data_IF_343815065673
#
_entry.id   IF_343815065673
#
_cell.length_a   1.000
_cell.length_b   1.000
_cell.length_c   1.000
_cell.angle_alpha   90.00
_cell.angle_beta   90.00
_cell.angle_gamma   90.00
#
_symmetry.space_group_name_H-M   'P 1'
#
loop_
_entity.id
_entity.type
_entity.pdbx_description
1 polymer ?
#
# COMPACT_ATOMS: atom_id res chain seq x y z
N UNK A 1 12.86 20.91 50.28
CA UNK A 1 13.04 19.49 49.20
C UNK A 1 12.19 19.42 47.57
N UNK A 2 12.84 20.33 46.97
CA UNK A 2 12.56 20.94 45.84
C UNK A 2 12.01 19.25 44.96
N UNK A 3 10.87 18.90 44.38
CA UNK A 3 10.42 17.86 43.61
C UNK A 3 10.48 18.21 42.66
N UNK A 4 11.44 18.01 41.39
CA UNK A 4 11.10 18.55 40.11
C UNK A 4 10.00 17.29 39.47
N UNK A 5 9.37 17.52 38.67
CA UNK A 5 8.84 16.51 38.04
C UNK A 5 8.95 16.61 36.51
N UNK A 6 9.91 15.76 36.07
CA UNK A 6 10.29 15.59 34.93
C UNK A 6 9.04 15.09 33.98
N UNK A 7 8.29 15.55 32.89
CA UNK A 7 7.09 15.40 32.41
C UNK A 7 7.81 15.08 31.07
N UNK A 8 7.92 13.71 30.58
CA UNK A 8 7.98 12.55 29.71
C UNK A 8 6.74 12.92 28.54
N UNK A 9 7.11 13.98 27.91
CA UNK A 9 6.33 13.87 26.42
C UNK A 9 6.33 12.87 25.42
N UNK A 10 5.31 11.63 25.40
CA UNK A 10 5.17 10.72 24.65
C UNK A 10 4.70 11.31 23.32
N UNK A 11 6.08 11.78 22.07
CA UNK A 11 5.33 12.01 21.21
C UNK A 11 5.21 10.48 20.29
N UNK A 12 3.72 10.21 20.26
CA UNK A 12 2.89 9.20 19.36
C UNK A 12 3.45 10.14 17.60
N UNK A 13 4.16 9.31 16.76
CA UNK A 13 3.82 9.88 15.55
C UNK A 13 2.71 8.95 14.63
N UNK A 14 2.91 9.30 13.60
CA UNK A 14 1.85 8.60 12.31
C UNK A 14 1.78 7.11 12.44
N UNK A 15 1.72 6.34 12.86
CA UNK A 15 1.26 4.44 12.09
C UNK A 15 1.10 5.02 10.78
N UNK A 16 1.97 5.09 9.95
CA UNK A 16 1.64 5.27 8.58
C UNK A 16 0.85 3.45 8.52
N UNK A 17 -0.34 3.20 8.59
CA UNK A 17 -0.95 2.28 8.03
C UNK A 17 -1.17 2.43 6.57
N UNK A 18 -1.02 1.00 5.85
CA UNK A 18 -0.99 0.57 4.75
C UNK A 18 -3.06 0.90 4.41
N UNK A 19 -2.90 1.71 3.45
CA UNK A 19 -4.04 2.05 2.47
C UNK A 19 -5.06 0.73 2.61
N UNK A 20 -5.86 0.60 2.66
CA UNK A 20 -7.33 -0.47 3.06
C UNK A 20 -8.19 0.14 1.45
N UNK A 21 -8.18 -0.67 0.40
CA UNK A 21 -8.52 -0.64 -0.75
C UNK A 21 -10.27 -0.66 -1.01
N UNK A 22 -10.76 -1.29 -0.02
CA UNK A 22 -12.01 -1.15 -0.05
C UNK A 22 -12.33 -0.32 1.20
N UNK A 23 -12.42 0.18 1.84
CA UNK A 23 -13.11 1.30 2.53
C UNK A 23 -12.06 2.40 2.40
N UNK A 24 -10.87 2.40 1.68
CA UNK A 24 -10.39 4.22 1.56
C UNK A 24 -10.94 4.26 -0.24
N UNK A 25 -9.91 3.46 -0.82
CA UNK A 25 -10.24 3.88 -2.51
C UNK A 25 -11.17 3.63 -3.00
N UNK A 26 -11.83 2.30 -3.21
CA UNK A 26 -12.94 2.16 -3.72
C UNK A 26 -14.39 3.16 -2.98
N UNK A 27 -14.09 3.36 -2.08
CA UNK A 27 -15.14 4.38 -1.58
C UNK A 27 -14.78 5.82 -2.44
N UNK A 28 -13.83 6.23 -2.98
CA UNK A 28 -13.49 7.52 -3.98
C UNK A 28 -14.14 7.25 -5.15
N UNK A 29 -14.02 5.86 -5.94
CA UNK A 29 -13.93 5.86 -6.68
C UNK A 29 -15.80 5.30 -6.92
N UNK A 30 -16.44 4.80 -5.84
CA UNK A 30 -17.97 4.97 -5.70
C UNK A 30 -18.56 6.17 -5.99
N UNK A 31 -17.85 7.27 -5.68
CA UNK A 31 -18.35 8.54 -5.24
C UNK A 31 -18.40 9.31 -6.38
N UNK A 32 -17.14 9.28 -6.89
CA UNK A 32 -16.88 9.91 -7.93
C UNK A 32 -16.80 9.36 -9.53
N UNK A 33 -16.56 8.17 -9.86
CA UNK A 33 -16.45 7.93 -10.92
C UNK A 33 -17.00 6.79 -11.59
N UNK A 34 -17.34 6.02 -10.79
CA UNK A 34 -18.12 4.67 -11.40
C UNK A 34 -19.30 4.87 -11.76
N UNK A 35 -20.21 5.93 -12.07
CA UNK A 35 -21.53 6.13 -12.97
C UNK A 35 -21.05 6.46 -14.09
N UNK A 36 -19.73 7.07 -14.75
CA UNK A 36 -18.91 7.03 -16.10
C UNK A 36 -17.91 5.96 -16.49
N UNK A 37 -17.40 5.17 -15.61
CA UNK A 37 -16.59 4.06 -15.77
C UNK A 37 -17.13 2.43 -14.70
N UNK A 38 -18.12 2.02 -15.76
CA UNK A 38 -18.88 0.85 -15.46
C UNK A 38 -19.45 0.33 -16.66
N UNK A 39 -18.85 -0.88 -16.86
CA UNK A 39 -19.52 -1.82 -18.01
C UNK A 39 -20.66 -2.26 -17.54
N UNK A 40 -21.81 -1.77 -19.02
CA UNK A 40 -22.91 -2.71 -19.02
C UNK A 40 -23.73 -1.17 -18.97
N UNK A 41 -22.94 0.34 -18.68
CA UNK A 41 -23.28 1.53 -18.56
C UNK A 41 -22.50 2.73 -19.25
N UNK A 42 -22.32 3.44 -19.10
CA UNK A 42 -21.48 4.66 -19.66
C UNK A 42 -19.95 3.75 -20.14
N UNK A 43 -19.38 3.35 -19.41
CA UNK A 43 -18.08 2.56 -19.71
C UNK A 43 -16.66 3.67 -21.11
N UNK A 44 -16.55 4.10 -20.36
CA UNK A 44 -16.42 5.45 -20.79
C UNK A 44 -14.42 4.79 -20.64
N UNK A 45 -13.79 5.57 -22.04
CA UNK A 45 -12.34 4.66 -21.92
C UNK A 45 -12.30 2.78 -21.88
N UNK A 46 -13.84 2.04 -21.71
CA UNK A 46 -13.43 1.03 -21.70
C UNK A 46 -13.01 0.23 -20.24
N UNK A 47 -13.13 1.41 -18.85
CA UNK A 47 -12.45 1.45 -17.82
C UNK A 47 -13.72 0.91 -17.35
N UNK A 48 -13.66 0.02 -16.20
CA UNK A 48 -14.47 -0.63 -14.95
C UNK A 48 -13.83 -0.31 -13.34
N UNK A 49 -14.14 0.61 -12.81
CA UNK A 49 -14.15 0.81 -11.38
C UNK A 49 -14.93 0.56 -10.42
N UNK A 50 -16.03 -0.41 -10.96
CA UNK A 50 -16.51 -1.21 -9.78
C UNK A 50 -16.14 -1.72 -9.18
N UNK A 51 -15.17 -2.58 -9.01
CA UNK A 51 -14.42 -3.36 -8.14
C UNK A 51 -12.56 -3.56 -8.44
N UNK A 52 -11.73 -3.74 -7.75
CA UNK A 52 -10.69 -4.23 -7.86
C UNK A 52 -10.08 -5.14 -9.08
N UNK A 53 -11.10 -6.00 -9.37
CA UNK A 53 -10.22 -7.33 -10.59
C UNK A 53 -11.01 -6.69 -11.57
N UNK A 54 -11.69 -5.80 -11.92
CA UNK A 54 -12.08 -4.70 -13.18
C UNK A 54 -10.96 -3.86 -13.24
N UNK A 55 -10.83 -2.84 -12.50
CA UNK A 55 -9.41 -1.80 -12.29
C UNK A 55 -8.31 -2.39 -12.67
N UNK A 56 -8.08 -3.64 -12.11
CA UNK A 56 -6.84 -3.89 -12.54
C UNK A 56 -7.02 -4.46 -13.91
N UNK A 57 -7.35 -4.78 -14.54
CA UNK A 57 -7.41 -5.55 -16.19
C UNK A 57 -7.36 -4.05 -16.80
N UNK A 58 -7.56 -2.86 -16.42
CA UNK A 58 -7.37 -1.88 -16.67
C UNK A 58 -8.32 -1.12 -18.02
N UNK A 59 -8.09 -0.01 -19.09
CA UNK A 59 -9.30 0.13 -19.68
C UNK A 59 -8.78 -0.39 -21.58
N UNK A 60 -9.26 0.23 -22.31
CA UNK A 60 -9.16 0.00 -23.49
C UNK A 60 -7.50 0.09 -24.00
N UNK A 61 -6.92 1.21 -23.38
CA UNK A 61 -5.60 1.43 -23.63
C UNK A 61 -4.57 0.90 -23.10
N UNK A 62 -4.32 0.07 -22.08
CA UNK A 62 -4.06 -0.94 -20.73
C UNK A 62 -4.22 -0.74 -19.94
N UNK A 63 -3.25 -1.20 -19.09
CA UNK A 63 -3.30 -1.05 -17.69
C UNK A 63 -2.91 0.57 -17.34
N UNK A 64 -4.25 1.13 -16.25
CA UNK A 64 -4.24 2.55 -15.90
C UNK A 64 -3.64 2.21 -14.40
N UNK A 65 -3.11 1.38 -13.54
CA UNK A 65 -2.76 1.14 -12.68
C UNK A 65 -1.04 0.71 -12.76
N UNK A 66 -0.12 0.85 -12.06
CA UNK A 66 1.37 0.40 -12.53
C UNK A 66 1.61 0.32 -10.67
N UNK A 67 1.76 -0.97 -10.19
CA UNK A 67 1.96 -1.43 -9.24
C UNK A 67 3.15 -0.98 -8.57
N UNK A 68 3.92 0.18 -7.67
CA UNK A 68 4.60 0.98 -7.08
C UNK A 68 5.15 1.90 -7.85
N UNK A 69 4.40 2.48 -8.54
CA UNK A 69 4.98 3.96 -9.62
C UNK A 69 3.14 4.40 -9.70
N UNK A 70 2.93 5.22 -8.52
CA UNK A 70 1.60 6.25 -9.12
C UNK A 70 2.10 6.66 -10.17
N UNK A 71 3.02 7.30 -10.16
CA UNK A 71 3.83 8.94 -11.18
C UNK A 71 3.61 8.00 -12.96
N UNK A 72 3.79 7.11 -12.81
CA UNK A 72 3.48 6.54 -14.56
C UNK A 72 1.98 5.60 -14.52
N UNK A 73 1.33 5.73 -12.99
CA UNK A 73 0.00 4.89 -13.55
C UNK A 73 -1.04 6.08 -14.26
N UNK A 74 -2.05 5.85 -15.25
CA UNK A 74 -2.65 6.55 -15.62
C UNK A 74 -3.68 7.07 -15.00
N UNK A 75 -4.29 6.30 -14.05
CA UNK A 75 -5.26 6.81 -13.43
C UNK A 75 -4.92 7.95 -12.53
N UNK A 76 -3.94 7.71 -11.86
CA UNK A 76 -2.97 9.34 -11.05
C UNK A 76 -2.74 10.30 -11.56
N UNK A 77 -2.44 10.14 -13.11
CA UNK A 77 -2.23 12.01 -13.86
C UNK A 77 -3.49 12.04 -14.36
N UNK A 78 -4.80 11.61 -14.55
CA UNK A 78 -6.08 11.81 -15.05
C UNK A 78 -6.35 12.60 -13.83
N UNK A 79 -6.45 12.11 -12.38
CA UNK A 79 -7.22 12.83 -11.39
C UNK A 79 -5.94 13.66 -10.74
N UNK A 80 -4.90 13.86 -10.91
CA UNK A 80 -3.51 14.86 -10.19
C UNK A 80 -3.55 15.61 -11.69
N UNK A 81 -4.17 15.78 -13.08
CA UNK A 81 -3.98 16.98 -13.71
C UNK A 81 -5.49 17.59 -13.84
N UNK A 82 -6.39 16.91 -12.61
CA UNK A 82 -8.17 17.88 -13.08
C UNK A 82 -8.96 16.85 -14.52
N UNK A 83 -8.24 16.40 -14.85
CA UNK A 83 -8.64 15.86 -16.37
C UNK A 83 -10.30 15.09 -15.64
N UNK A 84 -10.04 14.67 -14.68
CA UNK A 84 -10.78 13.27 -14.36
C UNK A 84 -11.30 13.66 -12.92
N UNK A 85 -12.39 13.69 -11.91
CA UNK A 85 -14.18 13.91 -12.83
C UNK A 85 -13.72 14.66 -13.91
N UNK A 86 -14.46 14.82 -15.01
CA UNK A 86 -14.84 15.80 -16.40
C UNK A 86 -15.84 16.98 -16.22
N UNK A 87 -15.23 18.54 -16.26
CA UNK A 87 -16.11 19.36 -16.05
C UNK A 87 -16.39 20.10 -15.12
N UNK A 88 -17.69 20.09 -14.86
CA UNK A 88 -18.53 20.55 -13.76
C UNK A 88 -18.50 19.79 -12.28
N UNK A 89 -17.83 18.57 -12.89
CA UNK A 89 -18.08 17.87 -11.10
C UNK A 89 -17.20 18.45 -10.46
N UNK A 90 -17.20 18.40 -9.06
CA UNK A 90 -16.18 18.77 -8.14
C UNK A 90 -14.89 17.49 -8.45
N UNK A 91 -13.67 18.33 -8.52
CA UNK A 91 -12.52 17.49 -8.44
C UNK A 91 -12.23 16.68 -6.61
N UNK A 92 -11.00 16.07 -6.86
CA UNK A 92 -10.87 15.17 -5.62
C UNK A 92 -10.08 15.93 -5.07
N UNK A 93 -10.08 15.82 -3.52
CA UNK A 93 -9.62 16.58 -2.52
C UNK A 93 -7.96 16.36 -2.79
N UNK A 94 -6.96 17.31 -2.35
CA UNK A 94 -5.89 17.16 -2.46
C UNK A 94 -5.36 15.73 -1.68
N UNK A 95 -6.03 15.26 -0.80
CA UNK A 95 -5.92 14.32 0.45
C UNK A 95 -6.41 12.80 -0.61
N UNK A 96 -7.40 12.69 -1.09
CA UNK A 96 -7.91 12.10 -1.85
C UNK A 96 -6.83 11.36 -3.24
N UNK A 97 -6.22 12.32 -3.43
CA UNK A 97 -5.53 11.89 -4.65
C UNK A 97 -3.95 11.58 -4.15
N UNK A 98 -3.52 12.04 -3.22
CA UNK A 98 -2.81 11.42 -2.07
C UNK A 98 -3.06 9.73 -1.50
N UNK A 99 -3.88 9.78 -0.77
CA UNK A 99 -4.34 8.37 -0.78
C UNK A 99 -3.81 7.37 -1.92
N UNK A 100 -4.89 7.96 -3.24
CA UNK A 100 -4.82 7.06 -4.09
C UNK A 100 -3.52 6.96 -4.50
N UNK A 101 -2.36 7.74 -4.44
CA UNK A 101 -0.77 7.97 -4.83
C UNK A 101 -0.50 6.75 -3.80
N UNK A 102 -0.46 7.05 -2.57
CA UNK A 102 -0.03 5.50 -1.69
C UNK A 102 -0.45 4.54 -2.01
N UNK A 103 -1.94 4.56 -2.01
CA UNK A 103 -2.15 2.91 -2.43
C UNK A 103 -1.37 2.16 -3.62
N UNK A 104 -1.26 3.08 -4.63
CA UNK A 104 -0.67 2.63 -5.87
C UNK A 104 1.00 2.50 -5.38
N UNK A 105 1.52 3.26 -4.61
CA UNK A 105 3.17 3.05 -4.72
C UNK A 105 3.08 1.59 -3.25
N UNK A 106 2.50 1.40 -2.56
CA UNK A 106 2.54 0.50 -1.89
C UNK A 106 2.05 -1.06 -2.43
N UNK A 107 1.98 -1.30 -4.07
CA UNK A 107 2.11 -1.96 -4.41
C UNK A 107 0.18 -2.20 -4.99
N UNK A 108 -0.55 -1.58 -4.76
CA UNK A 108 -1.69 -1.48 -5.60
C UNK A 108 -2.92 -2.65 -4.82
N UNK A 109 -2.26 -2.63 -3.62
CA UNK A 109 -3.13 -4.45 -2.92
C UNK A 109 -4.47 -4.54 -2.63
N UNK A 110 -5.08 -5.02 -3.04
CA UNK A 110 -6.61 -5.44 -2.68
C UNK A 110 -6.90 -5.41 -1.50
N UNK A 111 -6.43 -6.11 -0.55
CA UNK A 111 -6.13 -6.36 0.88
C UNK A 111 -4.97 -6.30 1.49
N UNK A 112 -5.29 -5.13 2.81
CA UNK A 112 -3.69 -4.88 3.42
C UNK A 112 -2.71 -5.73 3.94
N UNK A 113 -2.07 -6.57 3.57
CA UNK A 113 -0.77 -7.03 3.96
C UNK A 113 -0.81 -6.73 5.19
N UNK A 114 -1.43 -7.54 6.05
CA UNK A 114 -0.90 -7.75 7.87
C UNK A 114 -0.10 -8.99 7.90
N UNK A 115 1.21 -8.24 7.47
CA UNK A 115 2.65 -9.30 7.93
C UNK A 115 2.55 -8.42 9.38
N UNK A 116 2.62 -9.56 10.31
CA UNK A 116 2.77 -9.23 11.75
C UNK A 116 4.40 -9.33 11.70
N UNK A 117 4.87 -7.92 12.55
CA UNK A 117 6.52 -8.12 12.70
C UNK A 117 6.49 -9.55 13.45
N UNK A 118 7.45 -10.14 12.97
CA UNK A 118 7.79 -11.59 13.84
C UNK A 118 8.30 -11.59 15.38
N UNK A 119 7.37 -12.17 16.02
CA UNK A 119 7.87 -12.50 17.53
C UNK A 119 9.39 -12.50 17.88
N UNK A 120 9.39 -11.79 18.81
CA UNK A 120 11.30 -11.33 19.45
C UNK A 120 11.37 -12.95 20.06
N UNK A 121 12.31 -13.72 19.63
CA UNK A 121 12.77 -15.14 20.33
C UNK A 121 11.77 -16.40 19.58
N UNK A 122 11.08 -16.23 18.85
CA UNK A 122 10.36 -17.46 17.82
C UNK A 122 11.49 -17.40 16.45
N UNK A 123 11.76 -16.27 15.92
CA UNK A 123 12.94 -16.09 14.74
C UNK A 123 14.23 -16.37 15.31
N UNK A 124 15.02 -17.26 14.62
CA UNK A 124 16.72 -17.28 15.22
C UNK A 124 17.16 -17.73 14.52
N UNK A 125 18.58 -17.60 14.37
CA UNK A 125 19.74 -18.00 13.63
C UNK A 125 20.11 -19.52 13.92
N UNK A 126 19.54 -20.53 13.09
CA UNK A 126 19.26 -21.62 13.43
C UNK A 126 20.59 -22.30 12.86
N UNK A 127 21.53 -21.75 11.51
CA UNK A 127 22.89 -22.26 11.07
C UNK A 127 23.93 -21.27 10.80
N UNK A 128 24.91 -21.02 10.82
CA UNK A 128 25.63 -20.18 9.93
C UNK A 128 26.66 -21.16 8.91
N UNK A 129 26.62 -21.01 7.76
CA UNK A 129 27.54 -21.81 6.67
C UNK A 129 28.31 -21.27 6.41
N UNK A 130 29.96 -21.01 6.73
CA UNK A 130 30.99 -20.14 6.25
C UNK A 130 32.02 -20.56 5.09
N UNK A 131 30.95 -21.64 4.12
CA UNK A 131 31.77 -22.12 3.06
C UNK A 131 30.71 -22.78 2.01
N UNK A 132 29.86 -22.10 1.64
CA UNK A 132 28.94 -22.13 0.97
C UNK A 132 29.09 -22.29 -0.83
N UNK A 133 28.54 -23.45 -1.62
CA UNK A 133 28.70 -23.31 -2.50
C UNK A 133 27.23 -22.30 -3.18
N UNK A 134 26.93 -21.44 -3.84
CA UNK A 134 28.42 -20.56 -4.48
C UNK A 134 28.58 -19.71 -2.87
N UNK A 135 27.45 -19.45 -2.17
CA UNK A 135 27.76 -18.03 -1.27
C UNK A 135 28.07 -18.94 0.00
N UNK A 136 28.07 -18.01 0.93
CA UNK A 136 28.51 -17.76 2.52
C UNK A 136 26.43 -17.37 2.78
N UNK A 137 25.96 -18.32 4.13
CA UNK A 137 24.79 -17.88 3.79
C UNK A 137 24.49 -18.00 5.97
N UNK A 138 23.22 -17.61 6.14
CA UNK A 138 23.18 -18.16 7.95
C UNK A 138 21.30 -18.44 7.41
N UNK A 139 21.41 -19.53 7.98
CA UNK A 139 19.90 -19.93 7.62
C UNK A 139 18.95 -19.51 8.84
N UNK A 140 17.74 -18.56 8.67
CA UNK A 140 16.50 -18.20 9.55
C UNK A 140 15.68 -19.16 9.88
N UNK A 141 15.54 -19.79 11.11
CA UNK A 141 14.36 -20.03 11.44
C UNK A 141 13.18 -19.80 12.25
N UNK A 142 11.75 -19.64 11.57
CA UNK A 142 10.97 -19.04 12.56
C UNK A 142 9.89 -20.35 12.99
N UNK A 143 9.94 -20.62 14.57
CA UNK A 143 9.92 -21.87 15.35
C UNK A 143 8.45 -21.36 15.90
N UNK A 144 8.06 -20.02 15.65
CA UNK A 144 6.02 -19.56 15.54
C UNK A 144 5.12 -20.71 14.20
N UNK A 145 4.01 -20.55 14.68
CA UNK A 145 2.96 -21.23 14.04
C UNK A 145 2.36 -20.63 13.28
N UNK A 146 2.91 -19.22 12.87
CA UNK A 146 2.07 -18.23 11.79
C UNK A 146 3.62 -17.79 10.97
N UNK A 147 3.30 -17.75 9.82
CA UNK A 147 4.32 -17.04 8.70
C UNK A 147 4.38 -15.00 9.40
N UNK A 148 5.31 -14.44 9.40
CA UNK A 148 5.62 -12.90 9.94
C UNK A 148 6.81 -12.48 8.74
N UNK A 149 6.64 -11.08 9.12
CA UNK A 149 7.86 -10.38 8.43
C UNK A 149 9.13 -10.06 9.36
N UNK A 150 10.05 -10.03 8.20
CA UNK A 150 11.31 -9.72 9.15
C UNK A 150 11.67 -7.96 8.43
N UNK A 151 10.51 -7.37 8.42
CA UNK A 151 10.50 -5.98 7.70
C UNK A 151 10.92 -5.15 8.95
N UNK A 152 12.33 -4.18 8.83
CA UNK A 152 12.68 -3.50 9.23
C UNK A 152 13.61 -3.98 10.95
N UNK A 153 13.37 -5.55 10.67
CA UNK A 153 14.75 -6.54 11.22
C UNK A 153 16.23 -6.09 11.23
N UNK A 154 17.24 -5.90 11.89
CA UNK A 154 18.64 -5.81 11.28
C UNK A 154 19.31 -6.73 11.74
N UNK A 155 20.28 -7.28 11.49
CA UNK A 155 21.55 -8.12 11.97
C UNK A 155 22.29 -7.05 12.52
N UNK A 156 22.89 -7.32 13.60
CA UNK A 156 23.63 -6.14 14.30
C UNK A 156 24.75 -7.07 14.97
N UNK A 157 25.86 -6.77 14.22
CA UNK A 157 27.77 -7.09 15.06
C UNK A 157 28.60 -6.08 15.87
N UNK A 158 27.67 -5.85 16.52
CA UNK A 158 28.29 -4.57 17.32
C UNK A 158 28.18 -4.84 19.06
#
# INVERSE_FOLDING_TARGET
>A
MKQSIIYLTLAIGPLFAQVDYYTEVQSIFNDNCISCHINGGAYYGGLDLVNYDSLMVGSHSGAVVIPGDYASSILWQEISSGDMPPGNSDDLSTEEIELIAQWIDEGAFETAILTDPCDLGVVYVSEAHTSGDPEDYIELYNSGDTDCSLEGFQLDDS
#
